data_IF_624636626334
#
_entry.id   IF_624636626334
#
_cell.length_a   1.000
_cell.length_b   1.000
_cell.length_c   1.000
_cell.angle_alpha   90.00
_cell.angle_beta   90.00
_cell.angle_gamma   90.00
#
_symmetry.space_group_name_H-M   'P 1'
#
loop_
_entity.id
_entity.type
_entity.pdbx_description
1 polymer ?
#
# COMPACT_ATOMS: atom_id res chain seq x y z
N UNK A 1 -38.05 -3.82 -17.42
CA UNK A 1 -36.88 -2.95 -17.08
C UNK A 1 -35.55 -3.50 -16.41
N UNK A 2 -35.14 -3.52 -18.07
CA UNK A 2 -33.60 -3.64 -17.64
C UNK A 2 -32.63 -2.65 -16.88
N UNK A 3 -31.93 -3.12 -15.97
CA UNK A 3 -31.00 -2.42 -15.42
C UNK A 3 -29.29 -3.36 -15.58
N UNK A 4 -28.59 -3.29 -16.75
CA UNK A 4 -27.68 -4.19 -17.45
C UNK A 4 -26.38 -4.22 -16.57
N UNK A 5 -26.60 -4.89 -15.88
CA UNK A 5 -25.10 -5.10 -14.68
C UNK A 5 -23.89 -4.85 -16.49
N UNK A 6 -23.30 -4.24 -16.89
CA UNK A 6 -22.15 -3.95 -17.48
C UNK A 6 -21.15 -4.54 -16.95
N UNK A 7 -20.76 -5.57 -16.49
CA UNK A 7 -19.55 -7.00 -16.30
C UNK A 7 -19.07 -6.95 -17.73
N UNK A 8 -18.14 -6.19 -18.21
CA UNK A 8 -17.36 -5.85 -19.09
C UNK A 8 -16.08 -6.92 -18.87
N UNK A 9 -15.93 -8.16 -18.87
CA UNK A 9 -15.09 -8.90 -18.78
C UNK A 9 -14.62 -9.27 -20.10
N UNK A 10 -13.76 -9.11 -20.20
CA UNK A 10 -12.81 -9.31 -21.95
C UNK A 10 -11.91 -9.36 -22.23
N UNK A 11 -11.25 -10.94 -22.40
CA UNK A 11 -10.13 -11.61 -22.56
C UNK A 11 -8.71 -11.04 -22.56
N UNK A 12 -8.24 -10.36 -21.44
CA UNK A 12 -7.11 -10.36 -21.19
C UNK A 12 -6.68 -9.54 -20.07
N UNK A 13 -6.81 -10.27 -19.12
CA UNK A 13 -6.99 -9.27 -17.84
C UNK A 13 -5.42 -9.68 -17.22
N UNK A 14 -4.75 -9.20 -17.79
CA UNK A 14 -3.40 -8.81 -16.91
C UNK A 14 -3.60 -7.60 -16.13
N UNK A 15 -3.92 -7.65 -14.45
CA UNK A 15 -3.80 -6.59 -13.93
C UNK A 15 -2.82 -5.45 -13.90
N UNK A 16 -3.36 -4.05 -14.79
CA UNK A 16 -2.36 -3.43 -14.76
C UNK A 16 -2.12 -2.55 -13.70
N UNK A 17 -1.01 -2.76 -13.15
CA UNK A 17 -0.29 -2.15 -11.91
C UNK A 17 -0.08 -0.44 -12.34
N UNK A 18 -0.76 0.33 -11.64
CA UNK A 18 -0.57 1.83 -11.82
C UNK A 18 0.03 2.45 -11.00
N UNK A 19 1.12 3.23 -10.90
CA UNK A 19 2.34 3.81 -10.32
C UNK A 19 1.49 5.39 -10.28
N UNK A 20 1.47 6.16 -9.05
CA UNK A 20 1.90 7.34 -8.63
C UNK A 20 2.99 7.64 -8.28
N UNK A 21 3.06 9.42 -8.34
CA UNK A 21 4.40 9.89 -7.85
C UNK A 21 3.53 11.43 -6.78
N UNK A 22 3.86 11.41 -5.75
CA UNK A 22 3.30 12.90 -5.23
C UNK A 22 4.05 14.07 -5.56
N UNK A 23 3.28 14.91 -6.38
CA UNK A 23 3.98 16.45 -6.83
C UNK A 23 4.30 17.38 -5.85
N UNK A 24 3.00 17.50 -4.47
CA UNK A 24 3.54 18.02 -3.10
C UNK A 24 3.37 17.13 -2.08
N UNK A 25 4.19 18.15 -0.86
CA UNK A 25 3.47 16.83 0.38
C UNK A 25 2.23 17.18 0.85
N UNK A 26 1.88 16.27 1.87
CA UNK A 26 0.42 15.98 2.43
C UNK A 26 0.60 15.87 3.79
N UNK A 27 -0.19 16.52 4.39
CA UNK A 27 -0.32 16.55 5.65
C UNK A 27 -1.65 16.21 6.46
N UNK A 28 -1.73 14.85 6.82
CA UNK A 28 -3.62 14.69 7.12
C UNK A 28 -3.28 13.91 9.04
N UNK A 29 -3.49 14.59 10.00
CA UNK A 29 -3.42 14.82 11.39
C UNK A 29 -5.12 14.54 12.17
N UNK A 30 -6.12 13.91 10.98
CA UNK A 30 -7.78 13.78 11.56
C UNK A 30 -8.30 12.58 11.11
N UNK A 31 -8.22 12.02 9.92
CA UNK A 31 -8.55 10.96 8.97
C UNK A 31 -7.15 9.94 9.16
N UNK A 32 -7.11 9.23 9.99
CA UNK A 32 -6.11 7.68 9.88
C UNK A 32 -6.21 6.79 8.97
N UNK A 33 -7.17 6.93 7.23
CA UNK A 33 -7.39 6.77 6.48
C UNK A 33 -6.74 7.10 5.41
N UNK A 34 -6.41 8.71 5.84
CA UNK A 34 -5.53 9.27 4.54
C UNK A 34 -4.00 9.68 5.08
N UNK A 35 -3.38 9.25 3.86
CA UNK A 35 -1.95 8.88 4.02
C UNK A 35 -1.34 10.33 4.31
N UNK A 36 -0.04 10.48 5.27
CA UNK A 36 0.66 11.68 5.47
C UNK A 36 1.87 11.38 4.16
N UNK A 37 2.44 12.10 3.61
CA UNK A 37 3.80 11.63 2.80
C UNK A 37 4.49 13.14 2.45
N UNK A 38 5.49 13.08 1.69
CA UNK A 38 5.92 14.25 1.27
C UNK A 38 5.92 14.06 -0.26
N UNK A 39 6.46 15.28 -0.92
CA UNK A 39 7.08 15.51 -2.29
C UNK A 39 8.22 13.85 -2.98
N UNK A 40 7.17 13.56 -4.07
CA UNK A 40 8.44 12.51 -4.85
C UNK A 40 8.03 11.46 -3.93
N UNK A 41 7.54 11.29 -3.28
CA UNK A 41 6.70 9.76 -2.39
C UNK A 41 5.69 8.81 -3.90
N UNK A 42 6.51 8.09 -3.68
CA UNK A 42 5.50 7.22 -4.75
C UNK A 42 4.65 5.98 -4.12
N UNK A 43 3.18 5.31 -4.92
CA UNK A 43 2.69 4.95 -4.71
C UNK A 43 2.13 3.80 -5.83
N UNK A 44 1.35 2.58 -5.23
CA UNK A 44 1.14 1.84 -6.06
C UNK A 44 -0.05 1.87 -5.68
N UNK A 45 -1.12 1.79 -7.15
CA UNK A 45 -2.93 1.98 -6.85
C UNK A 45 -3.40 0.99 -6.65
N UNK A 46 -4.22 0.41 -5.79
CA UNK A 46 -5.07 -0.92 -5.04
C UNK A 46 -6.09 -1.13 -5.89
N UNK A 47 -6.61 -0.51 -6.10
CA UNK A 47 -8.04 0.03 -6.79
C UNK A 47 -8.34 0.41 -7.97
N UNK A 48 -9.02 0.28 -9.06
CA UNK A 48 -8.80 1.14 -9.81
C UNK A 48 -9.70 2.73 -10.25
N UNK A 49 -8.96 3.39 -10.64
CA UNK A 49 -9.38 4.88 -10.49
C UNK A 49 -10.67 4.87 -10.65
N UNK A 50 -11.99 5.66 -10.03
CA UNK A 50 -12.76 5.87 -10.86
C UNK A 50 -12.14 7.40 -11.18
N UNK A 51 -12.17 7.75 -12.52
CA UNK A 51 -11.93 8.86 -13.02
C UNK A 51 -12.79 10.38 -12.22
N UNK A 52 -14.00 9.92 -11.43
CA UNK A 52 -14.44 10.55 -11.04
C UNK A 52 -14.43 10.69 -9.03
N UNK A 53 -13.34 9.87 -8.76
CA UNK A 53 -13.26 10.02 -7.54
C UNK A 53 -11.82 11.10 -7.15
N UNK A 54 -11.97 11.94 -6.27
CA UNK A 54 -11.20 13.15 -5.43
C UNK A 54 -9.87 12.13 -4.52
N UNK A 55 -10.35 10.88 -4.75
CA UNK A 55 -9.13 10.06 -3.84
C UNK A 55 -8.82 8.85 -4.39
N UNK A 56 -7.67 8.78 -4.51
CA UNK A 56 -6.94 7.24 -4.57
C UNK A 56 -6.51 6.36 -3.69
N UNK A 57 -7.07 4.82 -3.89
CA UNK A 57 -6.84 4.18 -2.70
C UNK A 57 -5.28 3.35 -3.16
N UNK A 58 -4.44 3.36 -2.31
CA UNK A 58 -3.01 2.99 -2.52
C UNK A 58 -2.47 2.14 -1.72
N UNK A 59 -1.03 2.09 -2.42
CA UNK A 59 0.04 1.65 -0.90
C UNK A 59 1.66 2.49 -1.09
N UNK A 60 1.79 3.04 -0.42
CA UNK A 60 3.64 3.59 -0.44
C UNK A 60 4.38 2.54 -0.30
N UNK A 61 5.57 3.64 -0.48
CA UNK A 61 7.13 2.75 -0.19
C UNK A 61 7.24 2.31 1.37
N UNK A 62 6.63 2.88 2.04
CA UNK A 62 6.45 2.42 4.09
C UNK A 62 5.79 0.98 4.24
N UNK A 63 5.14 0.78 2.87
CA UNK A 63 3.80 -0.43 3.39
C UNK A 63 2.65 -0.05 3.66
N UNK A 64 2.12 1.49 3.94
CA UNK A 64 1.36 2.26 4.57
C UNK A 64 0.08 2.16 3.25
N UNK A 65 -0.89 1.63 3.64
CA UNK A 65 -2.14 1.79 2.48
C UNK A 65 -3.23 2.79 3.12
N UNK A 66 -3.83 3.12 2.42
CA UNK A 66 -4.71 4.60 2.57
C UNK A 66 -5.38 5.26 1.37
N UNK A 67 -5.84 6.33 1.69
CA UNK A 67 -6.01 7.22 0.34
C UNK A 67 -5.24 8.94 0.09
N UNK A 68 -5.05 9.00 -0.93
CA UNK A 68 -4.46 9.76 -1.48
C UNK A 68 -5.19 11.00 -2.17
N UNK A 69 -4.71 12.44 -2.08
CA UNK A 69 -5.69 13.26 -2.95
C UNK A 69 -5.42 13.04 -4.30
N UNK A 70 -6.33 13.20 -5.03
CA UNK A 70 -6.10 12.97 -6.84
C UNK A 70 -5.40 14.66 -7.50
N UNK A 71 -5.39 15.41 -6.54
CA UNK A 71 -4.62 16.86 -7.16
C UNK A 71 -3.20 16.90 -6.53
N UNK A 72 -3.06 16.23 -5.80
CA UNK A 72 -1.55 15.74 -4.81
C UNK A 72 -0.44 14.92 -5.26
N UNK A 73 -1.34 14.00 -6.55
CA UNK A 73 -0.41 12.76 -7.55
C UNK A 73 -0.96 12.85 -8.53
N UNK A 74 0.06 12.21 -9.13
CA UNK A 74 0.45 12.07 -10.88
C UNK A 74 0.69 10.63 -11.30
N UNK A 75 0.05 9.86 -12.40
CA UNK A 75 0.69 8.76 -12.90
C UNK A 75 1.68 9.33 -13.61
N UNK A 76 2.27 7.97 -12.76
CA UNK A 76 4.05 7.45 -12.95
C UNK A 76 4.04 6.87 -14.85
N UNK A 77 4.14 7.26 -15.96
CA UNK A 77 3.63 6.42 -16.72
C UNK A 77 4.96 5.91 -17.57
N UNK A 78 6.19 6.91 -16.97
CA UNK A 78 7.43 6.11 -17.58
C UNK A 78 8.47 5.47 -16.71
N UNK A 79 7.74 5.19 -15.56
CA UNK A 79 8.66 4.48 -15.05
C UNK A 79 9.31 3.21 -15.73
N UNK A 80 10.92 2.73 -15.12
CA UNK A 80 11.65 1.50 -15.53
C UNK A 80 11.22 0.94 -15.02
N UNK A 81 11.81 -0.59 -15.43
CA UNK A 81 11.47 -1.95 -14.83
C UNK A 81 12.09 -2.48 -13.55
N UNK A 82 13.35 -1.92 -13.76
CA UNK A 82 14.76 -1.28 -12.33
C UNK A 82 13.31 -0.39 -11.07
N UNK A 83 12.96 0.28 -11.67
CA UNK A 83 12.57 1.40 -10.69
C UNK A 83 11.26 0.41 -10.05
N UNK A 84 10.55 -0.02 -10.92
CA UNK A 84 9.32 -0.61 -10.67
C UNK A 84 9.74 -1.82 -9.19
N UNK A 85 10.36 -2.88 -9.99
CA UNK A 85 10.87 -4.00 -8.75
C UNK A 85 11.22 -3.29 -7.64
N UNK A 86 12.36 -2.40 -7.57
CA UNK A 86 12.79 -1.68 -6.28
C UNK A 86 11.57 -0.79 -5.31
N UNK A 87 10.39 -0.48 -5.67
CA UNK A 87 9.67 0.01 -4.91
C UNK A 87 9.06 -1.01 -4.51
N UNK A 88 8.49 -2.41 -5.60
CA UNK A 88 7.34 -3.29 -5.28
C UNK A 88 8.43 -4.12 -3.76
N UNK A 89 9.58 -4.48 -4.04
CA UNK A 89 10.18 -5.16 -3.18
C UNK A 89 10.66 -4.55 -1.71
N UNK A 90 10.73 -2.73 -1.55
CA UNK A 90 10.41 -1.90 -0.58
C UNK A 90 9.35 -1.90 -0.22
N UNK A 91 7.83 -1.94 -0.98
CA UNK A 91 6.96 -2.64 -0.39
C UNK A 91 6.45 -3.60 0.42
N UNK A 92 6.80 -4.63 -0.23
CA UNK A 92 6.77 -6.09 0.33
C UNK A 92 7.73 -6.59 1.68
N UNK A 93 8.76 -5.87 2.12
CA UNK A 93 9.47 -5.97 2.76
C UNK A 93 9.45 -5.17 4.02
N UNK A 94 8.26 -3.85 4.07
CA UNK A 94 7.58 -3.40 4.77
C UNK A 94 6.29 -3.95 5.17
N UNK A 95 5.40 -4.59 4.15
CA UNK A 95 4.54 -5.45 4.92
C UNK A 95 4.81 -6.81 5.18
N UNK A 96 6.27 -7.43 5.53
CA UNK A 96 6.67 -8.43 6.20
C UNK A 96 7.18 -8.07 7.40
N UNK A 97 7.79 -6.79 7.53
CA UNK A 97 8.29 -6.09 8.91
C UNK A 97 7.22 -5.71 9.75
N UNK A 98 5.73 -5.80 9.06
CA UNK A 98 4.76 -5.06 9.93
C UNK A 98 4.10 -6.62 10.44
N UNK A 99 4.11 -7.51 9.60
CA UNK A 99 3.46 -8.54 9.54
C UNK A 99 4.17 -9.54 10.36
N UNK A 100 5.90 -9.86 10.92
CA UNK A 100 6.54 -10.54 11.85
C UNK A 100 6.35 -9.49 13.03
N UNK A 101 6.00 -8.45 12.97
CA UNK A 101 5.86 -7.45 14.41
C UNK A 101 4.66 -7.85 15.17
N UNK A 102 3.57 -8.29 14.34
CA UNK A 102 2.55 -8.37 15.11
C UNK A 102 2.32 -9.68 15.40
N UNK A 103 2.27 -10.86 14.90
CA UNK A 103 2.62 -12.17 15.00
C UNK A 103 3.67 -12.44 15.67
N UNK A 104 4.18 -11.31 16.80
CA UNK A 104 5.84 -11.69 17.78
C UNK A 104 5.00 -12.49 19.00
N UNK A 105 4.10 -13.71 18.95
CA UNK A 105 3.37 -13.85 20.11
C UNK A 105 4.30 -14.94 20.68
N UNK A 106 5.77 -14.71 21.14
CA UNK A 106 5.91 -15.30 22.24
C UNK A 106 6.29 -13.94 23.21
N UNK A 107 5.22 -13.43 23.84
CA UNK A 107 5.29 -12.32 25.33
C UNK A 107 6.24 -12.96 26.02
N UNK A 108 7.03 -11.85 26.50
CA UNK A 108 8.18 -11.77 27.33
C UNK A 108 7.76 -12.50 28.50
N UNK A 109 6.96 -13.01 28.91
CA UNK A 109 5.77 -14.05 29.71
C UNK A 109 6.31 -15.75 29.09
N UNK A 110 6.01 -15.76 28.13
CA UNK A 110 6.28 -17.00 27.58
C UNK A 110 8.08 -17.56 26.64
N UNK A 111 8.55 -16.13 26.65
CA UNK A 111 10.10 -16.44 26.90
C UNK A 111 11.14 -16.84 28.24
N UNK A 112 10.03 -15.75 29.16
CA UNK A 112 11.18 -15.90 30.51
C UNK A 112 10.36 -17.15 31.29
N UNK A 113 8.93 -18.00 31.04
CA UNK A 113 9.13 -19.13 31.39
C UNK A 113 9.63 -20.37 30.63
N UNK A 114 10.18 -20.27 28.95
CA UNK A 114 10.80 -21.02 28.38
C UNK A 114 12.40 -21.26 28.78
N UNK A 115 13.42 -20.37 29.24
CA UNK A 115 14.11 -19.96 29.48
C UNK A 115 14.37 -20.70 31.36
N UNK A 116 13.27 -20.97 32.04
CA UNK A 116 13.05 -21.50 33.49
C UNK A 116 13.15 -23.36 33.23
N UNK A 117 12.67 -23.41 32.25
CA UNK A 117 12.87 -24.91 31.77
C UNK A 117 13.72 -25.74 31.61
N UNK A 118 14.99 -25.12 31.11
CA UNK A 118 16.32 -25.43 30.32
C UNK A 118 17.32 -25.27 31.91
N UNK A 119 17.20 -25.14 32.55
CA UNK A 119 17.95 -25.02 34.16
C UNK A 119 17.54 -25.93 35.10
N UNK A 120 16.86 -27.23 34.87
CA UNK A 120 17.14 -28.20 35.99
C UNK A 120 17.60 -29.24 35.28
#
# INVERSE_FOLDING_TARGET
MDSKIKTTTTATDIPQIFTLKSVFEYMENRDPKILTFNVDERFVMIKDPDKSSDWYYVINEKGQIGYVPNSYVIYEENMNIKELLQLIDSIASKLDQKNNEQNKILTDRQLKHAQITNAM
#
